data_IF_782468234643
#
_entry.id   IF_782468234643
#
_cell.length_a   1.000
_cell.length_b   1.000
_cell.length_c   1.000
_cell.angle_alpha   90.00
_cell.angle_beta   90.00
_cell.angle_gamma   90.00
#
_symmetry.space_group_name_H-M   'P 1'
#
loop_
_entity.id
_entity.type
_entity.pdbx_description
1 polymer ?
#
# COMPACT_ATOMS: atom_id res chain seq x y z
N UNK A 1 -31.50 -56.81 -35.34
CA UNK A 1 -32.73 -55.32 -34.39
C UNK A 1 -31.94 -54.42 -33.57
N UNK A 2 -31.63 -53.30 -34.45
CA UNK A 2 -30.53 -52.30 -33.67
C UNK A 2 -31.38 -51.25 -33.48
N UNK A 3 -31.63 -51.05 -31.75
CA UNK A 3 -32.14 -49.55 -31.32
C UNK A 3 -30.55 -48.94 -31.27
N UNK A 4 -30.82 -47.65 -31.89
CA UNK A 4 -30.19 -46.37 -31.49
C UNK A 4 -31.10 -45.85 -30.55
N UNK A 5 -30.64 -45.80 -29.61
CA UNK A 5 -30.53 -44.21 -28.63
C UNK A 5 -29.81 -43.22 -28.96
N UNK A 6 -31.11 -42.27 -29.10
CA UNK A 6 -30.83 -40.90 -29.63
C UNK A 6 -30.31 -40.13 -27.40
N UNK A 7 -29.34 -39.19 -27.89
CA UNK A 7 -29.03 -38.81 -26.56
C UNK A 7 -29.62 -36.92 -27.07
N UNK A 8 -30.59 -37.12 -26.00
CA UNK A 8 -30.90 -35.76 -26.33
C UNK A 8 -30.17 -34.11 -25.25
N UNK A 9 -29.36 -33.74 -26.13
CA UNK A 9 -28.86 -33.27 -25.34
C UNK A 9 -29.33 -31.29 -24.57
N UNK A 10 -30.56 -30.84 -23.71
CA UNK A 10 -30.66 -29.97 -23.01
C UNK A 10 -29.55 -29.41 -22.52
N UNK A 11 -29.14 -27.96 -23.91
CA UNK A 11 -28.75 -27.33 -23.15
C UNK A 11 -29.21 -26.15 -22.40
N UNK A 12 -28.33 -25.78 -21.57
CA UNK A 12 -28.55 -25.04 -19.95
C UNK A 12 -28.16 -23.74 -20.42
N UNK A 13 -28.94 -22.77 -21.20
CA UNK A 13 -28.55 -21.34 -21.37
C UNK A 13 -28.12 -20.60 -20.25
N UNK A 14 -27.13 -19.94 -19.69
CA UNK A 14 -26.87 -19.50 -18.39
C UNK A 14 -26.66 -18.16 -19.27
N UNK A 15 -28.03 -17.74 -18.35
CA UNK A 15 -28.08 -15.92 -18.73
C UNK A 15 -27.51 -15.07 -17.82
N UNK A 16 -26.24 -14.60 -18.60
CA UNK A 16 -25.34 -13.64 -17.97
C UNK A 16 -25.94 -12.04 -17.49
N UNK A 17 -26.53 -12.26 -16.57
CA UNK A 17 -27.09 -10.93 -15.95
C UNK A 17 -25.93 -10.14 -15.42
N UNK A 18 -25.34 -9.21 -16.84
CA UNK A 18 -25.10 -8.13 -16.90
C UNK A 18 -25.52 -7.45 -15.77
N UNK A 19 -25.16 -7.19 -14.41
CA UNK A 19 -25.24 -6.02 -12.79
C UNK A 19 -24.80 -4.84 -14.32
N UNK A 20 -25.72 -3.97 -14.84
CA UNK A 20 -25.15 -2.60 -14.68
C UNK A 20 -24.89 -1.86 -13.74
N UNK A 21 -23.39 -1.75 -13.45
CA UNK A 21 -23.06 -0.59 -12.48
C UNK A 21 -22.90 0.38 -12.64
N UNK A 22 -24.61 1.01 -11.79
CA UNK A 22 -24.62 2.18 -12.15
C UNK A 22 -23.37 3.08 -11.86
N UNK A 23 -23.38 3.62 -12.88
CA UNK A 23 -21.76 4.51 -13.12
C UNK A 23 -22.41 5.45 -11.51
N UNK A 24 -21.64 5.77 -10.48
CA UNK A 24 -21.93 6.80 -9.70
C UNK A 24 -20.95 7.95 -10.40
N UNK A 25 -21.66 8.88 -9.89
CA UNK A 25 -21.47 10.30 -10.39
C UNK A 25 -20.09 10.77 -9.33
N UNK A 26 -19.00 10.64 -11.13
CA UNK A 26 -17.80 11.14 -10.69
C UNK A 26 -18.17 12.29 -9.10
N UNK A 27 -17.10 11.92 -8.50
CA UNK A 27 -16.95 13.17 -6.98
C UNK A 27 -16.08 13.96 -7.84
N UNK A 28 -16.61 15.02 -7.60
CA UNK A 28 -15.95 16.48 -8.00
C UNK A 28 -14.59 16.03 -7.28
N UNK A 29 -13.05 15.83 -8.21
CA UNK A 29 -11.56 15.56 -7.82
C UNK A 29 -11.65 17.22 -7.98
N UNK A 30 -11.19 18.10 -7.02
CA UNK A 30 -11.16 19.73 -6.65
C UNK A 30 -9.47 19.47 -7.08
N UNK A 31 -9.04 20.78 -7.79
CA UNK A 31 -7.42 20.93 -7.93
C UNK A 31 -7.16 20.74 -6.09
N UNK A 32 -6.16 20.18 -5.72
CA UNK A 32 -5.53 19.63 -4.61
C UNK A 32 -5.40 21.46 -3.85
N UNK A 33 -5.94 21.73 -2.89
CA UNK A 33 -5.35 23.06 -2.06
C UNK A 33 -4.20 23.68 -2.06
N UNK A 34 -3.72 24.59 -2.12
CA UNK A 34 -2.46 24.66 -1.57
C UNK A 34 -2.39 24.58 -0.04
N UNK A 35 -1.75 24.08 0.25
CA UNK A 35 -1.27 23.44 2.12
C UNK A 35 -0.73 24.41 2.29
N UNK A 36 -0.98 24.51 3.46
CA UNK A 36 -0.10 25.27 4.85
C UNK A 36 0.85 24.74 4.83
N UNK A 37 1.57 24.95 4.79
CA UNK A 37 3.47 24.41 5.09
C UNK A 37 4.00 23.90 6.19
N UNK A 38 3.08 23.14 6.79
CA UNK A 38 2.82 21.93 8.13
C UNK A 38 3.32 20.90 7.68
N UNK A 39 4.50 20.18 8.64
CA UNK A 39 5.12 18.48 7.66
C UNK A 39 3.82 17.70 8.59
N UNK A 40 3.47 16.78 7.28
CA UNK A 40 2.35 15.67 7.22
C UNK A 40 2.45 14.88 8.74
N UNK A 41 3.88 15.31 9.46
CA UNK A 41 3.51 14.11 10.59
C UNK A 41 3.57 14.55 11.97
N UNK A 42 3.17 16.59 11.82
CA UNK A 42 2.62 17.49 12.25
C UNK A 42 1.12 17.71 12.06
N UNK A 43 1.14 17.64 11.31
CA UNK A 43 -1.17 17.76 10.51
C UNK A 43 -1.24 16.22 11.53
N UNK A 44 -0.61 15.66 10.92
CA UNK A 44 -0.99 14.00 11.80
C UNK A 44 -1.50 14.46 13.35
N UNK A 45 -0.89 14.83 14.14
CA UNK A 45 -1.02 15.12 15.84
C UNK A 45 -2.07 15.59 16.08
N UNK A 46 -2.66 16.73 14.91
CA UNK A 46 -3.83 17.67 15.73
C UNK A 46 -5.29 17.03 14.87
N UNK A 47 -5.06 16.27 13.74
CA UNK A 47 -5.96 15.56 12.93
C UNK A 47 -6.48 14.25 13.75
N UNK A 48 -7.62 13.90 13.93
CA UNK A 48 -8.18 12.65 13.90
C UNK A 48 -9.52 12.56 12.67
N UNK A 49 -9.26 11.12 12.39
CA UNK A 49 -10.19 10.91 10.86
C UNK A 49 -11.76 10.26 12.02
N UNK A 50 -13.00 10.70 11.47
CA UNK A 50 -13.89 10.68 12.43
C UNK A 50 -14.45 9.83 10.76
N UNK A 51 -14.82 8.20 11.27
CA UNK A 51 -15.45 7.40 10.42
C UNK A 51 -16.73 7.26 10.53
N UNK A 52 -17.55 7.54 9.28
CA UNK A 52 -19.22 7.36 9.41
C UNK A 52 -19.26 5.58 9.12
N UNK A 53 -18.32 5.30 9.19
CA UNK A 53 -18.91 3.55 8.76
C UNK A 53 -17.45 3.22 9.69
N UNK A 54 -17.69 2.40 10.58
CA UNK A 54 -17.17 1.42 11.05
C UNK A 54 -17.25 -0.09 10.95
N UNK A 55 -15.96 -0.33 9.88
CA UNK A 55 -16.26 -1.85 9.47
C UNK A 55 -14.88 -2.53 9.25
N UNK A 56 -14.99 -3.87 8.90
CA UNK A 56 -13.85 -4.45 8.32
C UNK A 56 -13.43 -3.52 6.92
N UNK A 57 -12.45 -4.04 6.27
CA UNK A 57 -12.12 -3.80 5.03
C UNK A 57 -12.67 -4.34 3.99
N UNK A 58 -12.92 -3.41 2.51
CA UNK A 58 -13.88 -3.86 2.18
C UNK A 58 -13.42 -4.90 1.13
N UNK A 59 -12.58 -5.41 1.25
CA UNK A 59 -12.27 -6.85 0.41
C UNK A 59 -12.55 -7.89 1.77
N UNK A 60 -13.39 -8.86 1.05
CA UNK A 60 -13.63 -10.06 1.76
C UNK A 60 -12.71 -11.10 1.43
N UNK A 61 -11.58 -11.59 2.71
CA UNK A 61 -10.66 -12.53 2.86
C UNK A 61 -10.62 -13.37 3.99
N UNK A 62 -10.25 -14.49 3.56
CA UNK A 62 -10.14 -15.42 4.75
C UNK A 62 -8.90 -14.85 5.63
N UNK A 63 -8.91 -15.63 6.80
CA UNK A 63 -8.13 -14.88 7.72
C UNK A 63 -6.64 -15.62 7.43
N UNK A 64 -5.71 -15.14 7.79
CA UNK A 64 -4.27 -15.33 6.73
C UNK A 64 -3.49 -16.70 7.58
N UNK A 65 -3.26 -17.30 6.60
CA UNK A 65 -2.66 -18.45 6.79
C UNK A 65 -0.77 -17.90 7.11
N UNK A 66 -0.21 -19.01 6.98
CA UNK A 66 1.23 -18.61 6.34
C UNK A 66 1.79 -19.46 5.89
N UNK A 67 2.46 -18.49 4.71
CA UNK A 67 2.95 -19.00 3.38
C UNK A 67 4.29 -19.92 3.36
N UNK A 68 4.70 -20.65 1.97
CA UNK A 68 5.58 -21.53 2.80
C UNK A 68 7.01 -20.09 2.35
N UNK A 69 7.85 -20.25 3.64
CA UNK A 69 9.25 -19.37 3.74
C UNK A 69 8.73 -18.52 4.35
N UNK A 70 7.97 -18.14 4.79
CA UNK A 70 7.22 -17.09 5.93
C UNK A 70 6.69 -17.73 7.61
N UNK A 71 7.52 -16.33 8.45
CA UNK A 71 7.28 -17.21 9.85
C UNK A 71 6.03 -15.52 10.08
N UNK A 72 4.90 -16.36 10.49
CA UNK A 72 4.12 -15.57 11.25
C UNK A 72 4.37 -14.59 12.34
N UNK A 73 4.02 -13.40 12.26
CA UNK A 73 4.66 -12.76 13.34
C UNK A 73 3.10 -11.79 14.00
N UNK A 74 3.35 -11.34 15.20
CA UNK A 74 2.29 -10.26 15.36
C UNK A 74 3.25 -8.77 15.42
N UNK A 75 2.22 -7.84 15.68
CA UNK A 75 2.88 -6.05 16.19
C UNK A 75 1.62 -5.92 16.55
N UNK A 76 2.18 -4.70 17.40
CA UNK A 76 0.64 -3.68 18.00
C UNK A 76 0.58 -2.60 17.04
N UNK A 77 -0.12 -2.67 16.26
CA UNK A 77 -0.86 -2.11 15.51
C UNK A 77 -2.12 -0.63 16.04
N UNK A 78 -1.54 0.27 15.02
CA UNK A 78 -2.18 1.62 15.35
C UNK A 78 -1.04 2.69 16.10
N UNK A 79 -1.69 3.79 16.40
CA UNK A 79 -0.61 4.88 17.42
C UNK A 79 -0.04 4.84 18.69
N UNK A 80 -1.20 3.44 18.97
CA UNK A 80 -1.33 3.19 21.11
C UNK A 80 -0.97 1.91 21.09
N UNK A 81 -1.06 1.17 19.97
CA UNK A 81 -0.42 -0.57 20.15
C UNK A 81 -1.51 -0.97 20.98
N UNK A 82 -2.73 -0.95 20.65
CA UNK A 82 -4.14 -1.36 21.26
C UNK A 82 -4.42 -2.35 20.37
N UNK A 83 -4.50 -3.00 19.32
CA UNK A 83 -4.67 -3.87 18.60
C UNK A 83 -3.19 -4.66 18.40
N UNK A 84 -3.59 -5.49 17.97
CA UNK A 84 -2.40 -7.12 17.68
C UNK A 84 -2.79 -7.11 15.89
N UNK A 85 -1.99 -7.33 15.52
CA UNK A 85 -1.69 -7.37 14.51
C UNK A 85 -1.31 -8.43 13.50
N UNK A 86 -0.99 -9.10 12.55
CA UNK A 86 -0.39 -9.75 11.98
C UNK A 86 0.32 -9.38 10.56
N UNK A 87 2.04 -9.93 10.71
CA UNK A 87 2.88 -9.95 9.65
C UNK A 87 3.29 -11.27 9.13
N UNK A 88 4.09 -11.24 8.10
CA UNK A 88 4.76 -12.72 7.28
C UNK A 88 6.40 -12.05 7.33
N UNK A 89 7.08 -12.50 8.07
CA UNK A 89 8.43 -11.89 8.02
C UNK A 89 9.17 -13.20 7.66
N UNK A 90 10.31 -12.67 6.28
CA UNK A 90 11.04 -13.84 5.30
C UNK A 90 12.11 -14.26 7.07
N UNK A 91 12.49 -15.17 6.31
CA UNK A 91 13.37 -16.41 7.88
C UNK A 91 14.53 -15.96 7.34
N UNK A 92 15.21 -15.34 8.52
CA UNK A 92 16.61 -15.43 8.49
C UNK A 92 17.34 -15.16 9.82
N UNK A 93 18.82 -15.57 9.91
CA UNK A 93 19.18 -15.75 11.19
C UNK A 93 20.07 -14.53 11.34
N UNK A 94 19.47 -13.77 13.17
CA UNK A 94 20.86 -12.63 13.33
C UNK A 94 21.85 -12.99 13.60
N UNK A 95 22.88 -12.32 13.37
CA UNK A 95 24.04 -12.27 13.03
C UNK A 95 25.12 -10.90 13.37
N UNK A 96 25.95 -11.12 13.62
CA UNK A 96 27.19 -9.98 13.82
C UNK A 96 26.90 -9.13 12.55
N UNK A 97 26.83 -9.40 11.98
CA UNK A 97 26.53 -9.14 10.16
C UNK A 97 25.07 -8.38 10.35
N UNK A 98 24.79 -7.07 10.39
CA UNK A 98 23.40 -6.54 10.43
C UNK A 98 22.93 -6.61 8.58
N UNK A 99 21.83 -6.87 8.51
CA UNK A 99 20.75 -7.12 7.42
C UNK A 99 20.03 -5.91 7.08
N UNK A 100 19.80 -5.51 6.32
CA UNK A 100 19.38 -4.39 5.32
C UNK A 100 17.41 -5.05 5.51
N UNK A 101 16.63 -4.25 5.61
CA UNK A 101 15.66 -4.44 5.72
C UNK A 101 14.25 -3.86 4.52
N UNK A 102 13.73 -4.49 4.13
CA UNK A 102 12.48 -3.67 3.42
C UNK A 102 11.02 -4.46 4.26
N UNK A 103 10.19 -2.66 4.39
CA UNK A 103 9.04 -3.09 4.71
C UNK A 103 8.03 -3.20 3.52
N UNK A 104 7.37 -3.90 2.88
CA UNK A 104 6.59 -4.00 2.05
C UNK A 104 5.49 -4.26 2.33
N UNK A 105 4.47 -3.00 1.58
CA UNK A 105 3.13 -2.99 1.77
C UNK A 105 2.09 -3.04 0.79
N UNK A 106 1.12 -4.12 0.90
CA UNK A 106 0.95 -4.87 -0.33
C UNK A 106 -0.37 -4.20 -0.96
N UNK A 107 -0.74 -4.55 -2.24
CA UNK A 107 -2.21 -4.16 -3.05
C UNK A 107 -3.29 -4.49 -1.91
N UNK A 108 -4.50 -4.09 -2.96
CA UNK A 108 -6.12 -3.95 -2.47
C UNK A 108 -6.09 -3.48 -0.98
N UNK A 109 -6.77 -4.69 -0.52
CA UNK A 109 -7.63 -4.13 0.94
C UNK A 109 -7.61 -5.67 1.20
N UNK A 110 -6.63 -6.48 1.56
CA UNK A 110 -6.63 -7.69 2.13
C UNK A 110 -5.45 -8.57 1.64
N UNK A 111 -4.41 -9.03 2.61
CA UNK A 111 -2.91 -9.68 2.37
C UNK A 111 -3.80 -10.93 1.74
N UNK A 112 -2.95 -11.47 1.20
CA UNK A 112 -2.70 -13.09 0.05
C UNK A 112 -1.70 -13.64 -0.17
N UNK A 113 -1.09 -15.24 -0.22
CA UNK A 113 -0.08 -15.38 -0.87
C UNK A 113 0.70 -15.20 -1.86
N UNK A 114 -0.18 -14.89 -2.59
CA UNK A 114 0.38 -14.22 -4.00
C UNK A 114 1.07 -12.85 -3.66
N UNK A 115 1.00 -12.06 -2.88
CA UNK A 115 1.75 -10.65 -2.45
C UNK A 115 2.71 -11.21 -1.71
N UNK A 116 3.22 -12.30 -0.79
CA UNK A 116 4.29 -13.00 -0.42
C UNK A 116 5.23 -13.45 -1.22
N UNK A 117 5.22 -14.06 -1.99
CA UNK A 117 5.60 -14.86 -3.54
C UNK A 117 6.66 -13.50 -4.42
N UNK A 118 5.52 -12.65 -4.50
CA UNK A 118 6.29 -11.53 -4.96
C UNK A 118 7.18 -10.47 -4.12
N UNK A 119 7.55 -11.17 -2.84
CA UNK A 119 8.07 -10.60 -1.99
C UNK A 119 9.99 -11.46 -2.28
N UNK A 120 9.71 -12.53 -3.29
CA UNK A 120 11.03 -13.60 -3.13
C UNK A 120 11.99 -12.71 -3.88
N UNK A 121 12.59 -11.62 -4.38
CA UNK A 121 13.69 -10.86 -5.08
C UNK A 121 14.63 -10.34 -4.04
N UNK A 122 13.59 -9.76 -3.04
CA UNK A 122 14.26 -9.26 -1.96
C UNK A 122 14.88 -9.98 -0.82
N UNK A 123 14.39 -10.99 -0.31
CA UNK A 123 15.28 -11.88 0.40
C UNK A 123 16.29 -12.78 -0.41
N UNK A 124 16.13 -12.74 -1.46
CA UNK A 124 16.99 -13.28 -2.53
C UNK A 124 18.50 -12.63 -2.78
N UNK A 125 18.06 -11.77 -2.40
CA UNK A 125 19.05 -10.18 -2.48
C UNK A 125 19.71 -9.61 -1.04
N UNK A 126 19.41 -10.53 -0.40
CA UNK A 126 19.62 -10.96 1.16
C UNK A 126 19.03 -9.47 2.07
N UNK A 127 17.45 -9.12 1.81
CA UNK A 127 17.16 -8.26 2.92
C UNK A 127 16.17 -8.92 3.99
N UNK A 128 15.99 -8.27 4.54
CA UNK A 128 14.68 -9.31 5.82
C UNK A 128 13.55 -8.45 5.26
N UNK A 129 12.26 -9.09 5.26
CA UNK A 129 11.30 -8.50 4.67
C UNK A 129 10.34 -8.51 5.52
N UNK A 130 9.43 -7.41 5.81
CA UNK A 130 8.10 -8.11 6.34
C UNK A 130 7.06 -7.69 6.16
N UNK A 131 6.24 -7.66 5.66
CA UNK A 131 4.47 -7.95 4.70
C UNK A 131 3.74 -7.91 5.61
N UNK A 132 3.34 -6.88 6.64
CA UNK A 132 2.20 -6.59 6.78
C UNK A 132 0.57 -6.66 6.49
N UNK A 133 -0.20 -7.12 7.42
CA UNK A 133 -1.51 -7.12 7.27
C UNK A 133 -2.39 -6.04 7.88
N UNK A 134 -3.10 -5.26 7.47
CA UNK A 134 -3.41 -4.05 8.03
C UNK A 134 -4.98 -4.31 9.28
N UNK A 135 -5.56 -3.31 9.84
CA UNK A 135 -6.47 -3.27 10.52
C UNK A 135 -7.49 -4.03 9.87
N UNK A 136 -8.47 -4.59 10.09
CA UNK A 136 -9.94 -4.91 9.46
C UNK A 136 -9.65 -5.95 8.51
N UNK A 137 -8.32 -6.76 8.06
CA UNK A 137 -8.24 -7.39 6.79
C UNK A 137 -8.20 -8.25 7.15
N UNK A 138 -8.77 -9.78 6.85
CA UNK A 138 -8.27 -10.93 6.74
C UNK A 138 -9.11 -11.25 8.39
N UNK A 139 -9.78 -10.65 8.65
CA UNK A 139 -10.50 -10.83 10.39
C UNK A 139 -10.19 -10.41 11.40
N UNK A 140 -9.02 -9.34 11.45
CA UNK A 140 -8.45 -8.71 12.28
C UNK A 140 -9.01 -7.67 12.59
N UNK A 141 -8.52 -7.51 13.70
CA UNK A 141 -9.09 -6.35 14.69
C UNK A 141 -9.06 -5.02 14.29
N UNK A 142 -9.81 -4.00 14.45
CA UNK A 142 -9.96 -2.69 14.29
C UNK A 142 -10.93 -1.90 12.68
N UNK A 143 -10.89 -1.19 12.31
CA UNK A 143 -12.18 -0.52 11.15
C UNK A 143 -11.18 -0.35 10.52
N UNK A 144 -11.14 -0.56 9.12
CA UNK A 144 -10.33 0.14 7.91
C UNK A 144 -11.40 1.34 7.68
N UNK A 145 -10.32 2.67 7.63
CA UNK A 145 -10.19 4.14 7.56
C UNK A 145 -9.54 4.74 6.41
N UNK A 146 -9.48 4.25 5.68
CA UNK A 146 -9.37 4.81 4.18
C UNK A 146 -7.64 5.10 4.40
N UNK A 147 -6.65 4.38 4.60
CA UNK A 147 -5.45 4.64 4.50
C UNK A 147 -5.11 5.34 5.50
N UNK A 148 -5.95 6.06 6.20
CA UNK A 148 -5.62 6.64 7.71
C UNK A 148 -4.74 6.22 8.83
N UNK A 149 -5.72 5.54 9.78
CA UNK A 149 -5.09 4.81 10.08
C UNK A 149 -4.04 3.86 9.82
N UNK A 150 -4.31 3.04 8.59
CA UNK A 150 -3.34 1.89 7.97
C UNK A 150 -2.05 2.28 7.86
N UNK A 151 -2.01 4.15 8.04
CA UNK A 151 -0.36 4.56 7.88
C UNK A 151 0.26 4.64 9.19
N UNK A 152 -1.23 4.58 10.35
CA UNK A 152 -0.54 4.78 11.97
C UNK A 152 0.03 3.12 12.16
N UNK A 153 -0.84 1.71 11.30
CA UNK A 153 0.00 0.46 11.09
C UNK A 153 1.09 -0.03 10.86
N UNK A 154 1.00 0.61 9.50
CA UNK A 154 2.80 1.01 8.63
C UNK A 154 3.65 1.03 9.50
N UNK A 155 3.40 2.23 10.00
CA UNK A 155 4.62 2.74 11.10
C UNK A 155 4.97 2.30 12.41
N UNK A 156 3.82 0.84 12.51
CA UNK A 156 4.32 0.32 14.10
C UNK A 156 4.78 -0.95 13.56
N UNK A 157 4.37 -1.32 12.51
CA UNK A 157 5.18 -2.43 11.72
C UNK A 157 6.49 -2.20 11.03
N UNK A 158 7.10 -1.07 10.93
CA UNK A 158 8.26 -0.76 10.87
C UNK A 158 8.61 -0.63 12.11
N UNK A 159 8.11 0.28 13.07
CA UNK A 159 8.97 -0.13 14.74
C UNK A 159 9.47 -1.89 14.92
N UNK A 160 8.11 -2.29 14.74
CA UNK A 160 8.43 -4.01 14.98
C UNK A 160 9.18 -4.35 14.58
N UNK A 161 9.64 -4.58 13.02
CA UNK A 161 10.71 -4.61 12.33
C UNK A 161 12.42 -4.24 12.75
N UNK A 162 12.29 -2.76 12.74
CA UNK A 162 13.32 -2.27 13.13
C UNK A 162 14.12 -2.79 14.89
N UNK A 163 13.31 -3.56 15.89
CA UNK A 163 13.64 -3.54 16.88
C UNK A 163 14.14 -5.33 16.87
N UNK A 164 13.80 -5.72 15.41
CA UNK A 164 14.57 -7.41 15.46
C UNK A 164 15.98 -7.10 15.92
N UNK A 165 16.55 -8.01 16.03
CA UNK A 165 17.68 -8.79 16.57
C UNK A 165 18.46 -9.09 14.84
N UNK A 166 19.47 -8.21 14.71
CA UNK A 166 20.71 -8.78 13.79
C UNK A 166 19.89 -7.42 12.65
N UNK A 167 19.29 -6.61 12.68
CA UNK A 167 18.64 -5.67 11.68
C UNK A 167 19.75 -4.51 11.35
N UNK A 168 19.63 -4.10 10.21
CA UNK A 168 20.39 -2.97 10.14
C UNK A 168 19.75 -1.36 9.89
N UNK A 169 19.26 -0.71 11.19
CA UNK A 169 18.71 0.58 10.67
C UNK A 169 18.95 1.19 10.15
N UNK A 170 20.28 1.60 9.76
CA UNK A 170 20.30 2.52 8.64
C UNK A 170 20.10 2.31 7.00
N UNK A 171 19.68 0.72 6.94
CA UNK A 171 19.67 0.54 5.38
C UNK A 171 18.03 0.04 5.92
N UNK A 172 16.97 0.70 5.84
CA UNK A 172 16.19 0.75 6.88
C UNK A 172 15.21 0.96 5.35
N UNK A 173 14.36 0.50 3.92
CA UNK A 173 13.76 0.80 3.20
C UNK A 173 12.26 0.59 3.66
N UNK A 174 11.15 1.06 2.11
CA UNK A 174 9.90 0.88 2.48
C UNK A 174 9.89 0.86 0.77
N UNK A 175 9.26 -0.06 0.65
CA UNK A 175 8.25 -0.31 -0.82
C UNK A 175 6.58 -0.25 -0.82
N UNK A 176 6.09 -0.29 -1.54
CA UNK A 176 4.51 -1.02 -1.32
C UNK A 176 3.89 -1.06 -2.89
N UNK A 177 2.54 -1.48 -3.18
CA UNK A 177 2.14 -1.41 -4.67
C UNK A 177 0.60 -1.28 -3.85
N UNK A 178 0.08 -0.45 -5.24
CA UNK A 178 -0.88 0.47 -5.17
C UNK A 178 -1.25 1.18 -3.85
N UNK A 179 -2.51 0.23 -3.04
CA UNK A 179 -2.41 0.97 -1.64
C UNK A 179 -1.51 0.94 -0.98
N UNK A 180 -0.48 0.01 -0.84
CA UNK A 180 0.57 0.00 -0.16
C UNK A 180 1.22 1.11 -0.45
N UNK A 181 1.40 1.27 -2.08
CA UNK A 181 2.21 2.33 -2.49
C UNK A 181 1.88 3.65 -1.62
N UNK A 182 0.55 3.62 -2.02
CA UNK A 182 -0.09 5.12 -1.44
C UNK A 182 0.42 5.32 0.22
N UNK A 183 0.14 3.62 1.09
CA UNK A 183 0.70 3.71 2.38
C UNK A 183 2.52 4.20 2.43
N UNK A 184 3.29 3.34 1.64
CA UNK A 184 4.63 3.94 1.76
C UNK A 184 4.74 4.96 1.49
N UNK A 185 4.29 6.35 0.55
CA UNK A 185 4.81 7.81 0.72
C UNK A 185 3.99 8.55 1.95
N UNK A 186 2.42 7.92 2.32
CA UNK A 186 2.23 8.59 4.12
C UNK A 186 3.17 8.28 4.97
N UNK A 187 3.78 7.08 4.80
CA UNK A 187 4.73 6.67 6.19
C UNK A 187 6.04 7.53 6.05
N UNK A 188 6.81 7.26 4.19
CA UNK A 188 7.48 8.08 4.43
C UNK A 188 7.47 9.46 4.75
N UNK A 189 6.71 10.04 4.92
CA UNK A 189 6.01 11.60 5.00
C UNK A 189 5.94 11.76 6.71
N UNK A 190 5.86 10.58 7.46
CA UNK A 190 5.77 10.54 9.09
C UNK A 190 7.28 10.31 9.54
N UNK A 191 8.00 8.89 9.36
CA UNK A 191 9.39 9.00 9.67
C UNK A 191 10.26 8.57 8.48
N UNK A 192 11.79 8.38 8.76
CA UNK A 192 12.65 9.03 7.68
C UNK A 192 12.81 7.46 7.23
N UNK A 193 13.12 6.86 6.27
CA UNK A 193 13.49 5.66 6.15
C UNK A 193 14.83 5.86 5.13
N UNK A 194 15.69 4.67 4.71
CA UNK A 194 16.70 5.06 3.88
C UNK A 194 16.31 5.41 2.55
N UNK A 195 15.30 4.58 1.84
CA UNK A 195 14.59 5.38 0.52
C UNK A 195 13.19 4.80 0.45
N UNK A 196 12.66 5.36 -0.45
CA UNK A 196 11.17 4.64 -0.71
C UNK A 196 11.30 4.41 -1.92
N UNK A 197 10.38 3.12 -2.53
CA UNK A 197 10.33 2.62 -3.60
C UNK A 197 8.22 2.45 -3.76
N UNK A 198 7.40 3.23 -3.65
CA UNK A 198 6.20 3.36 -4.47
C UNK A 198 5.73 2.53 -5.45
N UNK A 199 5.34 1.47 -5.91
CA UNK A 199 4.81 1.24 -7.18
C UNK A 199 3.17 1.64 -7.35
N UNK A 200 2.95 2.23 -8.33
CA UNK A 200 1.65 2.42 -8.61
C UNK A 200 0.96 2.86 -8.16
N UNK A 201 1.38 3.89 -6.86
CA UNK A 201 0.70 4.30 -5.38
C UNK A 201 -0.25 5.28 -6.35
N UNK A 202 -1.70 5.66 -5.31
CA UNK A 202 -2.63 6.77 -5.64
C UNK A 202 -1.88 7.70 -5.31
N UNK A 203 -1.99 8.87 -5.52
CA UNK A 203 -1.45 10.23 -4.33
C UNK A 203 -2.27 11.02 -4.17
N UNK A 204 -3.83 10.81 -4.74
CA UNK A 204 -4.90 11.62 -4.09
C UNK A 204 -5.89 10.79 -3.97
N UNK A 205 -6.89 11.44 -2.34
CA UNK A 205 -7.54 10.66 -2.02
C UNK A 205 -8.84 10.94 -2.69
N UNK A 206 -9.37 12.44 -3.16
CA UNK A 206 -10.06 12.66 -3.94
C UNK A 206 -10.16 11.78 -5.20
N UNK A 207 -9.36 11.20 -5.97
CA UNK A 207 -9.32 10.25 -6.87
C UNK A 207 -9.71 9.03 -6.75
N UNK A 208 -8.79 8.78 -5.31
CA UNK A 208 -8.77 6.97 -5.38
C UNK A 208 -10.37 6.83 -4.75
N UNK A 209 -11.23 7.89 -4.26
CA UNK A 209 -12.71 7.19 -3.71
C UNK A 209 -13.53 8.42 -4.46
N UNK A 210 -13.04 8.66 -5.81
CA UNK A 210 -14.19 9.59 -6.51
C UNK A 210 -14.00 7.68 -7.45
N UNK A 211 -13.50 6.96 -7.65
CA UNK A 211 -13.38 5.99 -8.46
C UNK A 211 -13.66 4.79 -7.49
N UNK A 212 -14.15 4.53 -5.85
CA UNK A 212 -13.80 3.88 -5.09
C UNK A 212 -15.17 4.51 -3.95
N UNK A 213 -15.78 4.70 -4.50
CA UNK A 213 -16.94 5.74 -3.45
C UNK A 213 -17.48 4.85 -2.52
N UNK A 214 -18.07 3.78 -2.99
CA UNK A 214 -18.08 2.89 -1.97
C UNK A 214 -17.56 2.01 -0.84
N UNK A 215 -16.24 2.21 -0.93
CA UNK A 215 -15.26 2.12 0.02
C UNK A 215 -14.68 3.12 1.02
N UNK A 216 -15.38 4.20 1.00
CA UNK A 216 -15.20 5.51 1.83
C UNK A 216 -15.76 5.48 2.81
N UNK A 217 -14.53 5.35 4.11
CA UNK A 217 -15.64 5.39 5.34
C UNK A 217 -15.92 6.14 6.36
N UNK A 218 -15.31 7.71 5.70
CA UNK A 218 -15.18 8.72 6.16
C UNK A 218 -16.44 10.02 6.08
N UNK A 219 -16.58 11.03 6.72
CA UNK A 219 -17.46 11.96 6.36
C UNK A 219 -16.83 12.62 4.43
N UNK A 220 -17.76 12.31 3.40
CA UNK A 220 -16.68 13.52 2.30
C UNK A 220 -16.83 15.04 2.60
N UNK A 221 -17.79 15.32 3.18
CA UNK A 221 -17.65 16.86 3.51
C UNK A 221 -17.00 17.43 4.55
N UNK A 222 -15.76 16.57 4.88
CA UNK A 222 -14.84 16.84 5.60
C UNK A 222 -13.33 17.09 4.83
N UNK A 223 -13.03 18.21 4.17
CA UNK A 223 -11.98 17.90 2.75
C UNK A 223 -10.33 17.51 3.65
N UNK A 224 -10.79 18.18 5.33
CA UNK A 224 -9.41 17.10 6.05
C UNK A 224 -9.03 15.74 5.79
N UNK A 225 -10.63 14.95 6.07
CA UNK A 225 -10.49 13.96 5.89
C UNK A 225 -9.62 12.86 4.46
N UNK A 226 -10.18 14.10 3.42
CA UNK A 226 -9.17 13.67 1.62
C UNK A 226 -7.88 14.30 1.65
N UNK A 227 -7.37 15.74 2.82
CA UNK A 227 -6.09 16.11 2.47
C UNK A 227 -5.32 15.09 2.97
N UNK A 228 -5.65 14.68 4.50
CA UNK A 228 -4.69 13.42 5.36
C UNK A 228 -4.51 12.55 4.81
N UNK A 229 -4.70 12.23 3.69
CA UNK A 229 -4.98 11.40 3.07
C UNK A 229 -4.39 11.08 1.62
N UNK A 230 -3.76 11.97 1.19
CA UNK A 230 -3.29 12.92 0.18
C UNK A 230 -2.04 13.00 -0.31
N UNK A 231 -0.86 12.02 -0.49
CA UNK A 231 0.22 12.42 -0.50
C UNK A 231 0.65 13.58 -1.08
N UNK A 232 -0.18 14.28 -2.50
CA UNK A 232 0.10 14.87 -3.06
C UNK A 232 -0.17 16.44 -2.37
N UNK A 233 -0.90 16.30 -1.12
CA UNK A 233 -0.60 17.16 -0.09
C UNK A 233 0.32 17.93 0.23
N UNK A 234 1.67 16.92 0.61
CA UNK A 234 2.44 16.84 1.91
C UNK A 234 3.77 16.53 0.99
N UNK A 235 3.81 16.83 -0.19
CA UNK A 235 4.85 16.32 -1.21
C UNK A 235 6.53 16.85 -0.29
N UNK A 236 6.38 18.05 0.00
CA UNK A 236 7.05 18.43 0.88
C UNK A 236 7.95 18.15 2.14
N UNK A 237 6.83 16.62 2.47
CA UNK A 237 6.99 16.66 4.17
C UNK A 237 8.05 14.92 3.92
N UNK A 238 8.17 14.48 2.49
CA UNK A 238 9.03 13.45 2.58
C UNK A 238 10.34 13.53 2.77
N UNK A 239 10.66 12.27 3.39
CA UNK A 239 11.92 12.15 4.58
C UNK A 239 12.91 11.24 3.96
N UNK A 240 12.83 11.19 2.64
CA UNK A 240 13.97 10.10 2.23
C UNK A 240 14.25 9.74 0.99
N UNK A 241 14.77 9.84 0.02
CA UNK A 241 14.54 9.63 -1.65
C UNK A 241 13.74 8.59 -2.08
N UNK A 242 12.68 9.13 -3.00
CA UNK A 242 11.87 8.64 -3.50
C UNK A 242 11.92 8.22 -4.65
N UNK A 243 11.48 6.70 -5.53
CA UNK A 243 11.13 6.68 -6.46
C UNK A 243 9.93 5.71 -7.23
N UNK A 244 9.15 6.36 -7.74
CA UNK A 244 7.94 6.33 -8.13
C UNK A 244 8.40 5.44 -9.44
N UNK A 245 7.60 4.38 -9.02
CA UNK A 245 7.36 3.12 -10.42
C UNK A 245 6.22 3.03 -10.29
N UNK A 246 5.76 2.83 -11.98
CA UNK A 246 4.60 2.35 -12.60
C UNK A 246 4.41 1.63 -13.37
N UNK A 247 3.67 0.61 -13.86
CA UNK A 247 3.44 0.17 -15.38
C UNK A 247 2.87 1.13 -16.40
N UNK A 248 3.89 0.95 -17.89
CA UNK A 248 3.68 1.71 -18.95
C UNK A 248 2.10 1.36 -19.40
N UNK A 249 1.53 0.29 -19.31
CA UNK A 249 -0.17 -0.25 -19.50
C UNK A 249 -1.17 0.71 -18.49
N UNK A 250 -0.74 1.29 -17.06
CA UNK A 250 -1.10 2.34 -16.64
C UNK A 250 -1.67 3.32 -17.24
N UNK A 251 -2.59 4.64 -16.38
CA UNK A 251 -2.85 5.66 -16.95
C UNK A 251 -1.10 6.30 -16.38
N UNK A 252 -0.95 7.23 -17.25
CA UNK A 252 0.72 7.68 -17.07
C UNK A 252 0.42 8.64 -15.57
N UNK A 253 1.49 9.30 -14.87
CA UNK A 253 1.67 10.25 -14.00
C UNK A 253 0.63 11.29 -14.49
N UNK A 254 -0.33 11.81 -13.53
CA UNK A 254 -1.00 12.81 -13.50
C UNK A 254 -0.54 14.06 -12.92
N UNK A 255 -1.76 15.23 -13.00
CA UNK A 255 -0.91 16.47 -12.26
C UNK A 255 -0.37 16.38 -11.24
N UNK A 256 -1.59 15.42 -10.65
CA UNK A 256 -1.45 15.27 -9.13
C UNK A 256 -0.02 14.97 -8.60
N UNK A 257 0.80 13.69 -9.46
CA UNK A 257 2.00 13.16 -9.49
C UNK A 257 3.12 14.27 -9.67
N UNK A 258 3.01 14.84 -10.46
CA UNK A 258 3.57 15.94 -10.32
C UNK A 258 3.73 17.33 -9.40
N UNK A 259 2.91 17.39 -9.24
CA UNK A 259 2.32 18.56 -8.00
C UNK A 259 3.50 17.49 -6.47
N UNK A 260 2.92 16.19 -6.34
CA UNK A 260 3.95 15.50 -5.52
C UNK A 260 5.29 15.68 -5.31
N UNK A 261 5.52 15.72 -6.97
CA UNK A 261 7.30 15.79 -7.37
C UNK A 261 7.72 16.88 -7.10
N UNK A 262 7.32 18.60 -7.70
CA UNK A 262 7.27 19.56 -7.57
C UNK A 262 8.00 19.95 -6.02
N UNK A 263 6.92 19.56 -4.98
CA UNK A 263 6.58 19.90 -3.52
C UNK A 263 7.75 18.74 -2.51
N UNK A 264 8.33 17.75 -3.39
CA UNK A 264 9.06 17.63 -2.90
C UNK A 264 10.84 17.90 -3.11
N UNK A 265 10.87 18.17 -4.67
CA UNK A 265 11.90 18.75 -5.45
C UNK A 265 12.39 20.60 -4.23
N UNK A 266 11.06 21.21 -4.22
CA UNK A 266 11.11 22.45 -3.88
C UNK A 266 11.62 22.39 -1.84
N UNK A 267 11.47 20.84 -1.62
CA UNK A 267 12.37 20.66 -0.45
C UNK A 267 13.14 20.05 0.00
N UNK A 268 14.43 19.98 -1.03
CA UNK A 268 15.54 19.57 -1.68
C UNK A 268 15.15 17.86 -1.76
N UNK A 269 14.44 17.01 -1.35
CA UNK A 269 13.68 16.25 -1.67
C UNK A 269 14.38 15.16 -2.76
N UNK A 270 14.95 14.35 -2.83
CA UNK A 270 15.18 13.69 -4.14
C UNK A 270 13.54 12.65 -4.78
N UNK A 271 13.01 13.10 -5.57
CA UNK A 271 12.15 12.38 -6.16
C UNK A 271 12.27 11.50 -7.79
N UNK A 272 12.16 10.80 -7.91
CA UNK A 272 12.23 10.49 -9.17
C UNK A 272 11.03 8.91 -9.58
N UNK A 273 10.51 9.54 -11.18
CA UNK A 273 9.74 8.22 -11.53
C UNK A 273 10.23 7.40 -12.46
N UNK A 274 9.55 6.37 -12.56
CA UNK A 274 9.76 5.23 -14.27
C UNK A 274 8.82 4.71 -13.91
N UNK A 275 8.40 4.52 -15.67
CA UNK A 275 7.91 3.68 -16.06
C UNK A 275 8.55 1.87 -16.90
N UNK A 276 7.59 1.21 -16.06
CA UNK A 276 8.24 -0.47 -16.35
C UNK A 276 6.68 -1.04 -17.59
N UNK A 277 7.79 -1.93 -18.23
CA UNK A 277 6.52 -2.78 -18.69
C UNK A 277 5.35 -3.02 -17.86
N UNK A 278 4.20 -3.59 -18.37
CA UNK A 278 3.32 -3.95 -17.81
C UNK A 278 1.73 -3.13 -17.35
N UNK A 279 1.18 -4.04 -16.84
CA UNK A 279 -0.49 -3.76 -16.58
C UNK A 279 0.07 -3.21 -14.79
N UNK A 280 -1.14 -2.59 -14.09
CA UNK A 280 -1.04 -2.55 -12.55
C UNK A 280 -0.62 -3.43 -11.83
N UNK A 281 -1.27 -4.46 -12.19
CA UNK A 281 -0.45 -5.74 -11.35
C UNK A 281 0.82 -6.65 -11.81
N UNK A 282 0.92 -6.40 -13.49
CA UNK A 282 1.87 -7.35 -13.91
C UNK A 282 3.34 -6.30 -13.58
N UNK A 283 3.17 -4.81 -13.41
CA UNK A 283 4.24 -4.61 -13.43
C UNK A 283 5.19 -4.93 -12.04
N UNK A 284 4.69 -5.20 -10.79
CA UNK A 284 5.13 -5.78 -9.71
C UNK A 284 6.65 -6.38 -9.89
N UNK A 285 6.26 -7.73 -10.44
CA UNK A 285 7.67 -8.35 -10.36
C UNK A 285 9.07 -7.38 -10.98
N UNK A 286 8.89 -6.46 -12.20
CA UNK A 286 10.11 -5.96 -12.24
C UNK A 286 9.77 -4.99 -11.82
N UNK A 287 9.07 -4.10 -11.16
CA UNK A 287 9.07 -3.06 -9.92
C UNK A 287 9.68 -3.23 -8.51
N UNK A 288 10.00 -4.79 -8.08
CA UNK A 288 10.42 -5.70 -7.42
C UNK A 288 12.22 -5.44 -7.45
N UNK A 289 12.47 -5.78 -8.79
CA UNK A 289 13.92 -6.18 -8.77
C UNK A 289 14.13 -4.51 -9.33
N UNK A 290 13.53 -3.71 -9.77
CA UNK A 290 13.97 -2.50 -10.15
C UNK A 290 14.43 -1.39 -8.38
N UNK A 291 13.22 -1.85 -7.52
CA UNK A 291 13.70 -0.97 -6.33
C UNK A 291 14.45 -1.37 -5.66
N UNK A 292 15.29 -2.97 -5.66
CA UNK A 292 15.84 -3.50 -5.10
C UNK A 292 17.44 -2.93 -5.39
N UNK A 293 17.67 -2.21 -7.21
CA UNK A 293 18.22 -1.71 -7.74
C UNK A 293 18.45 -0.61 -7.27
N UNK A 294 17.55 0.39 -7.08
CA UNK A 294 17.34 1.80 -6.50
C UNK A 294 17.91 1.66 -4.95
N UNK A 295 17.92 0.57 -4.09
CA UNK A 295 18.00 0.49 -2.66
C UNK A 295 19.24 0.16 -2.47
N UNK A 296 19.95 -0.55 -3.39
CA UNK A 296 21.38 -0.57 -3.61
C UNK A 296 22.57 0.18 -3.56
N UNK A 297 21.75 1.38 -4.12
CA UNK A 297 22.80 2.60 -4.19
C UNK A 297 22.68 3.22 -3.18
N UNK A 298 22.22 2.70 -1.61
CA UNK A 298 22.53 3.69 -0.71
C UNK A 298 22.72 2.33 0.52
N UNK A 299 22.91 1.21 -0.25
CA UNK A 299 23.65 0.21 0.59
C UNK A 299 25.26 0.59 1.62
#
# INVERSE_FOLDING_TARGET
>A
MIVTRRLVLAGIAAGALSRSALAATPFPTPDIPPLENRDYAQARKHFRTSLLRKGPSPEVSPPLGTPPGATRVTYPGGPDGSIQLIAWLSHYEPSKTLKPVVLFLHGGNATGDGHWELMKPYWEAGFVVLLPSFRGENGQAGYYSGFYDETADALAAATYLENLPGIDRNRFFIAGHSNGGTLALLASMTRKFRAAAPISAGVSAWRYFGRYSNEMPFDPADPMEFIMRSSACFGASLKCPTYLLRGSEERPFDKDHELLMERARSASVSIEKKLLPGTHNGVVPGAVVESIHFFNQFA
#
